data_IF_446589146328
#
_entry.id   IF_446589146328
#
_cell.length_a   1.000
_cell.length_b   1.000
_cell.length_c   1.000
_cell.angle_alpha   90.00
_cell.angle_beta   90.00
_cell.angle_gamma   90.00
#
_symmetry.space_group_name_H-M   'P 1'
#
loop_
_entity.id
_entity.type
_entity.pdbx_description
1 polymer ?
#
# COMPACT_ATOMS: atom_id res chain seq x y z
N UNK A 1 66.16 -2.51 0.46
CA UNK A 1 66.51 -1.82 -0.91
C UNK A 1 65.72 -2.42 -1.95
N UNK A 2 64.81 -1.76 -2.53
CA UNK A 2 65.09 -0.38 -3.53
C UNK A 2 63.83 -0.54 -4.10
N UNK A 3 63.71 0.95 -3.63
CA UNK A 3 62.31 1.50 -4.36
C UNK A 3 62.39 2.42 -6.13
N UNK A 4 61.89 2.78 -6.64
CA UNK A 4 62.07 3.69 -7.62
C UNK A 4 61.94 3.46 -9.07
N UNK A 5 60.48 4.03 -9.66
CA UNK A 5 59.86 5.30 -9.85
C UNK A 5 58.28 5.50 -9.75
N UNK A 6 57.75 6.85 -9.26
CA UNK A 6 56.63 7.59 -9.48
C UNK A 6 56.55 7.90 -11.09
N UNK A 7 54.85 8.19 -11.41
CA UNK A 7 54.17 9.17 -11.43
C UNK A 7 53.60 9.67 -12.85
N UNK A 8 52.48 10.04 -12.99
CA UNK A 8 51.17 11.12 -12.67
C UNK A 8 50.13 11.05 -13.51
N UNK A 9 49.10 11.54 -12.56
CA UNK A 9 47.92 12.08 -13.06
C UNK A 9 46.71 11.22 -13.28
N UNK A 10 45.62 11.66 -12.28
CA UNK A 10 44.23 12.23 -12.43
C UNK A 10 43.33 11.56 -13.06
N UNK A 11 42.12 11.28 -12.10
CA UNK A 11 41.32 10.67 -12.23
C UNK A 11 40.22 10.58 -11.22
N UNK A 12 39.79 11.68 -10.37
CA UNK A 12 39.04 11.70 -9.69
C UNK A 12 37.57 10.94 -10.14
N UNK A 13 37.52 9.86 -9.67
CA UNK A 13 35.73 9.14 -10.40
C UNK A 13 35.62 7.86 -9.41
N UNK A 14 35.31 8.68 -8.49
CA UNK A 14 34.26 7.52 -8.22
C UNK A 14 32.93 7.42 -7.96
N UNK A 15 33.12 6.63 -9.27
CA UNK A 15 31.85 6.50 -9.87
C UNK A 15 30.83 5.97 -8.75
N UNK A 16 29.59 6.90 -8.87
CA UNK A 16 28.31 6.86 -7.99
C UNK A 16 27.58 5.11 -8.57
N UNK A 17 27.76 4.45 -8.09
CA UNK A 17 27.61 2.69 -8.67
C UNK A 17 26.13 3.00 -9.23
N UNK A 18 25.26 3.49 -9.92
CA UNK A 18 23.88 3.63 -10.05
C UNK A 18 23.71 2.34 -10.50
N UNK A 19 23.13 1.80 -9.02
CA UNK A 19 22.37 0.68 -9.08
C UNK A 19 21.17 0.61 -9.37
N UNK A 20 21.13 0.62 -11.00
CA UNK A 20 20.00 0.47 -12.15
C UNK A 20 19.09 -1.25 -11.08
N UNK A 21 18.08 -0.74 -10.66
CA UNK A 21 17.01 -1.57 -10.73
C UNK A 21 16.58 -2.62 -11.54
N UNK A 22 16.37 -3.43 -11.49
CA UNK A 22 16.17 -4.24 -12.88
C UNK A 22 14.64 -4.23 -13.19
N UNK A 23 14.32 -3.65 -14.08
CA UNK A 23 12.93 -3.22 -14.40
C UNK A 23 11.93 -4.17 -14.00
N UNK A 24 12.19 -5.55 -13.33
CA UNK A 24 10.71 -5.98 -13.25
C UNK A 24 10.74 -6.03 -11.83
N UNK A 25 11.83 -5.50 -10.69
CA UNK A 25 12.16 -5.36 -9.88
C UNK A 25 11.01 -3.88 -9.50
N UNK A 26 11.63 -3.04 -10.61
CA UNK A 26 10.58 -1.47 -10.52
C UNK A 26 9.47 -1.59 -10.74
N UNK A 27 8.82 -2.19 -11.64
CA UNK A 27 7.56 -2.73 -11.63
C UNK A 27 6.95 -3.62 -10.91
N UNK A 28 7.08 -4.03 -9.65
CA UNK A 28 6.81 -4.75 -8.54
C UNK A 28 6.73 -3.35 -8.00
N UNK A 29 8.25 -2.92 -7.32
CA UNK A 29 7.90 -1.31 -6.67
C UNK A 29 6.96 -0.29 -6.59
N UNK A 30 6.65 -0.21 -7.98
CA UNK A 30 5.51 0.52 -8.48
C UNK A 30 4.17 0.31 -8.11
N UNK A 31 3.76 -1.08 -8.67
CA UNK A 31 2.65 -1.98 -8.54
C UNK A 31 2.51 -2.02 -6.89
N UNK A 32 3.35 -2.32 -5.67
CA UNK A 32 3.00 -2.68 -4.28
C UNK A 32 2.77 -1.24 -3.82
N UNK A 33 3.43 0.44 -4.35
CA UNK A 33 3.01 1.60 -4.16
C UNK A 33 2.15 1.59 -4.29
N UNK A 34 1.72 2.02 -5.70
CA UNK A 34 -0.04 2.32 -6.10
C UNK A 34 -0.43 1.53 -5.63
N UNK A 35 -0.39 0.08 -5.14
CA UNK A 35 -1.64 -0.75 -3.91
C UNK A 35 -1.91 -0.10 -2.82
N UNK A 36 -0.83 0.60 -2.02
CA UNK A 36 -0.52 0.66 -0.79
C UNK A 36 -1.73 2.25 -0.75
N UNK A 37 -0.88 2.81 -1.57
CA UNK A 37 -1.55 4.48 -1.78
C UNK A 37 -3.15 4.11 -2.02
N UNK A 38 -3.51 3.09 -2.95
CA UNK A 38 -5.41 2.99 -3.47
C UNK A 38 -5.84 2.66 -2.30
N UNK A 39 -5.76 1.61 -1.70
CA UNK A 39 -6.20 1.35 -0.03
C UNK A 39 -6.10 2.32 1.21
N UNK A 40 -5.11 3.01 1.43
CA UNK A 40 -5.25 4.19 2.02
C UNK A 40 -6.22 5.10 1.60
N UNK A 41 -6.04 5.88 0.55
CA UNK A 41 -6.71 6.74 0.13
C UNK A 41 -8.22 6.23 0.75
N UNK A 42 -8.34 4.54 0.24
CA UNK A 42 -10.12 3.96 0.37
C UNK A 42 -10.34 3.87 2.03
N UNK A 43 -9.67 3.81 2.82
CA UNK A 43 -9.41 4.10 4.15
C UNK A 43 -9.31 5.76 5.05
N UNK A 44 -9.13 6.81 4.36
CA UNK A 44 -8.86 7.89 4.40
C UNK A 44 -10.53 8.41 4.22
N UNK A 45 -10.95 8.01 2.58
CA UNK A 45 -12.60 8.24 2.62
C UNK A 45 -13.53 8.01 3.71
N UNK A 46 -13.11 7.10 4.28
CA UNK A 46 -14.08 5.69 4.78
C UNK A 46 -14.14 6.56 6.27
N UNK A 47 -12.96 7.36 7.08
CA UNK A 47 -13.37 8.00 7.80
C UNK A 47 -14.28 8.57 8.50
N UNK A 48 -14.56 9.61 7.38
CA UNK A 48 -15.64 10.97 7.58
C UNK A 48 -16.83 10.56 6.86
N UNK A 49 -17.23 9.62 5.95
CA UNK A 49 -18.03 9.82 5.46
C UNK A 49 -18.64 8.19 5.70
N UNK A 50 -18.34 7.30 6.33
CA UNK A 50 -18.80 5.90 6.74
C UNK A 50 -19.70 5.63 8.03
N UNK A 51 -19.24 6.54 8.85
CA UNK A 51 -20.12 6.44 9.79
C UNK A 51 -21.70 7.53 9.96
N UNK A 52 -21.42 8.36 9.81
CA UNK A 52 -22.44 9.27 8.81
C UNK A 52 -23.66 8.48 8.45
N UNK A 53 -23.43 7.54 6.98
CA UNK A 53 -23.94 6.55 6.24
C UNK A 53 -24.47 5.63 6.95
N UNK A 54 -23.60 4.86 7.76
CA UNK A 54 -24.17 3.71 8.87
C UNK A 54 -24.55 4.29 9.78
N UNK A 55 -24.65 5.41 10.60
CA UNK A 55 -25.87 5.65 11.46
C UNK A 55 -27.38 6.02 10.60
N UNK A 56 -27.41 6.78 9.68
CA UNK A 56 -28.49 6.71 8.30
C UNK A 56 -29.41 5.41 8.58
N UNK A 57 -28.56 4.37 8.35
CA UNK A 57 -28.96 2.95 7.93
C UNK A 57 -29.17 2.13 9.36
N UNK A 58 -29.50 2.43 10.33
CA UNK A 58 -29.67 1.94 11.97
C UNK A 58 -28.70 1.23 12.52
N UNK A 59 -27.10 1.67 11.89
CA UNK A 59 -26.04 1.00 12.64
C UNK A 59 -25.59 2.07 14.14
N UNK A 60 -25.19 1.45 15.15
CA UNK A 60 -24.84 2.22 16.26
C UNK A 60 -23.48 1.95 16.40
N UNK A 61 -23.49 3.65 16.99
CA UNK A 61 -21.48 4.19 17.02
C UNK A 61 -20.68 2.94 17.64
N UNK A 62 -21.08 2.04 18.71
CA UNK A 62 -20.24 0.70 18.93
C UNK A 62 -19.81 -0.22 17.86
N UNK A 63 -21.26 -0.56 16.90
CA UNK A 63 -20.93 -1.27 15.67
C UNK A 63 -20.36 -0.57 15.10
N UNK A 64 -20.08 0.84 14.43
CA UNK A 64 -19.28 1.66 13.38
C UNK A 64 -18.17 0.88 13.83
N UNK A 65 -17.62 1.48 15.62
CA UNK A 65 -16.35 0.95 15.78
C UNK A 65 -15.97 -0.26 15.80
N UNK A 66 -16.55 -1.26 16.34
CA UNK A 66 -16.05 -2.62 15.58
C UNK A 66 -15.99 -3.13 13.88
N UNK A 67 -16.49 -2.52 13.06
CA UNK A 67 -16.92 -2.42 11.86
C UNK A 67 -14.88 -2.13 11.19
N UNK A 68 -14.80 -1.24 11.91
CA UNK A 68 -13.06 -0.69 12.30
C UNK A 68 -12.18 -1.62 12.69
N UNK A 69 -12.50 -1.69 13.73
CA UNK A 69 -12.03 -2.36 14.59
C UNK A 69 -11.34 -4.17 14.37
N UNK A 70 -12.57 -4.88 13.51
CA UNK A 70 -12.22 -6.06 12.86
C UNK A 70 -11.26 -5.84 12.09
N UNK A 71 -11.38 -5.01 11.04
CA UNK A 71 -10.70 -5.03 9.85
C UNK A 71 -8.93 -4.77 10.44
N UNK A 72 -8.57 -4.47 11.46
CA UNK A 72 -7.11 -4.44 12.05
C UNK A 72 -7.49 -5.57 12.58
N UNK A 73 -8.09 -6.17 13.02
CA UNK A 73 -7.72 -7.69 13.79
C UNK A 73 -7.47 -8.82 12.83
N UNK A 74 -8.15 -9.06 11.54
CA UNK A 74 -8.42 -9.89 10.54
C UNK A 74 -6.99 -9.76 10.08
N UNK A 75 -6.18 -8.56 9.72
CA UNK A 75 -5.46 -7.46 9.21
C UNK A 75 -4.44 -8.62 9.51
N UNK A 76 -4.28 -8.24 11.32
CA UNK A 76 -3.12 -8.81 12.05
C UNK A 76 -2.77 -10.35 11.42
N UNK A 77 -3.97 -11.08 11.74
CA UNK A 77 -4.19 -12.07 11.56
C UNK A 77 -3.92 -13.29 10.22
N UNK A 78 -4.07 -12.31 9.00
CA UNK A 78 -4.11 -12.38 7.73
C UNK A 78 -2.43 -12.34 7.58
N UNK A 79 -2.14 -11.49 7.90
CA UNK A 79 -0.54 -11.52 7.98
C UNK A 79 0.37 -12.39 8.79
N UNK A 80 0.28 -12.73 9.96
CA UNK A 80 0.82 -13.68 10.33
C UNK A 80 0.60 -14.87 10.15
N UNK A 81 -0.23 -15.41 9.26
CA UNK A 81 -0.90 -16.38 8.67
C UNK A 81 0.17 -17.02 7.33
N UNK A 82 -0.09 -15.75 6.40
CA UNK A 82 0.68 -15.53 4.96
C UNK A 82 1.71 -15.59 5.34
N UNK A 83 2.54 -15.30 5.99
CA UNK A 83 4.14 -14.56 6.66
C UNK A 83 4.61 -16.36 6.55
N UNK A 84 3.63 -17.18 6.85
CA UNK A 84 4.03 -18.96 6.97
C UNK A 84 3.74 -19.54 5.85
N UNK A 85 3.25 -19.23 5.23
CA UNK A 85 2.62 -19.84 3.79
C UNK A 85 3.19 -19.36 2.46
N UNK A 86 4.02 -18.07 2.91
CA UNK A 86 4.55 -17.77 1.56
C UNK A 86 5.49 -18.20 1.24
N UNK A 87 6.19 -18.97 1.47
CA UNK A 87 6.91 -19.75 0.66
C UNK A 87 6.51 -21.03 -0.13
N UNK A 88 5.70 -21.19 0.13
CA UNK A 88 4.65 -22.30 0.00
C UNK A 88 3.45 -21.95 -1.61
N UNK A 89 3.16 -20.84 -1.39
CA UNK A 89 2.06 -20.55 -1.87
C UNK A 89 3.20 -19.64 -3.54
N UNK A 90 3.87 -18.74 -2.41
CA UNK A 90 5.05 -17.97 -3.89
C UNK A 90 4.18 -16.37 -3.16
N UNK A 91 5.42 -15.43 -3.70
CA UNK A 91 4.60 -14.19 -3.24
C UNK A 91 4.34 -13.83 -4.41
N UNK A 92 4.62 -13.66 -5.50
CA UNK A 92 4.27 -12.70 -7.03
C UNK A 92 2.40 -12.93 -6.91
N UNK A 93 2.22 -14.49 -6.74
CA UNK A 93 0.56 -14.76 -6.87
C UNK A 93 -0.19 -14.30 -5.54
N UNK A 94 0.59 -14.50 -4.67
CA UNK A 94 0.04 -14.06 -3.04
C UNK A 94 -0.26 -12.74 -3.48
N UNK A 95 0.71 -11.99 -3.95
CA UNK A 95 0.52 -10.15 -4.21
C UNK A 95 -0.47 -9.95 -5.55
N UNK A 96 -0.63 -10.74 -6.34
CA UNK A 96 -1.48 -9.99 -7.66
C UNK A 96 -2.83 -10.88 -7.10
N UNK A 97 -3.31 -11.84 -6.05
CA UNK A 97 -4.53 -12.26 -5.88
C UNK A 97 -4.83 -11.44 -4.53
N UNK A 98 -4.37 -11.01 -3.69
CA UNK A 98 -4.43 -9.79 -2.66
C UNK A 98 -4.99 -8.35 -3.06
N UNK A 99 -4.78 -8.20 -4.26
CA UNK A 99 -4.65 -7.20 -5.27
C UNK A 99 -5.96 -6.71 -5.77
N UNK A 100 -6.61 -8.09 -6.14
CA UNK A 100 -7.61 -8.27 -6.90
C UNK A 100 -9.10 -8.61 -6.32
N UNK A 101 -8.26 -9.22 -4.99
CA UNK A 101 -9.73 -9.74 -3.86
C UNK A 101 -9.66 -8.24 -3.06
N UNK A 102 -8.80 -6.94 -3.10
CA UNK A 102 -9.08 -5.97 -2.15
C UNK A 102 -9.45 -4.85 -3.21
N UNK A 103 -9.05 -4.90 -4.39
CA UNK A 103 -9.92 -4.01 -5.31
C UNK A 103 -11.23 -4.13 -5.68
N UNK A 104 -11.03 -5.43 -5.89
CA UNK A 104 -13.05 -5.96 -5.83
C UNK A 104 -13.91 -5.76 -5.13
N UNK A 105 -13.36 -6.12 -3.67
CA UNK A 105 -13.71 -5.72 -2.51
C UNK A 105 -14.10 -4.15 -1.91
N UNK A 106 -13.01 -3.48 -2.70
CA UNK A 106 -13.22 -1.52 -2.36
C UNK A 106 -14.28 -1.55 -2.97
N UNK A 107 -14.58 -1.53 -4.18
CA UNK A 107 -15.43 -1.09 -5.83
C UNK A 107 -16.89 -1.77 -5.27
N UNK A 108 -16.63 -2.89 -4.26
CA UNK A 108 -18.17 -3.50 -3.49
C UNK A 108 -18.67 -2.91 -2.75
N UNK A 109 -17.53 -2.26 -1.37
CA UNK A 109 -17.79 -1.44 -0.47
C UNK A 109 -18.54 -0.12 -0.79
N UNK A 110 -18.08 0.63 -2.17
CA UNK A 110 -18.81 2.09 -3.02
C UNK A 110 -20.07 1.79 -3.23
N UNK A 111 -20.51 0.66 -3.57
CA UNK A 111 -22.10 0.03 -3.91
C UNK A 111 -22.71 -0.36 -2.66
N UNK A 112 -22.00 -0.72 -1.70
CA UNK A 112 -22.92 -0.86 -0.39
C UNK A 112 -24.12 -0.10 0.04
N UNK A 113 -23.87 1.62 -0.25
CA UNK A 113 -24.88 2.19 -0.10
C UNK A 113 -25.94 2.16 -0.48
N UNK A 114 -26.23 1.49 -1.68
CA UNK A 114 -27.23 1.04 -2.06
C UNK A 114 -28.20 -0.33 -1.51
N UNK A 115 -27.99 -0.95 -0.58
CA UNK A 115 -28.47 -1.79 0.05
C UNK A 115 -29.18 -1.63 1.11
N UNK A 116 -30.57 -2.16 1.75
CA UNK A 116 -31.40 -2.14 1.95
C UNK A 116 -31.26 -1.47 3.91
N UNK A 117 -31.79 -0.55 4.62
CA UNK A 117 -31.37 -0.09 5.70
C UNK A 117 -31.51 -1.23 6.90
N UNK A 118 -30.74 -1.53 7.59
CA UNK A 118 -31.26 -2.15 8.76
C UNK A 118 -29.51 -3.35 9.15
N UNK A 119 -30.44 -4.73 9.59
CA UNK A 119 -28.89 -5.05 9.87
C UNK A 119 -28.10 -5.95 9.12
N UNK A 120 -28.89 -6.37 7.01
CA UNK A 120 -28.25 -6.87 6.34
C UNK A 120 -27.28 -6.01 5.80
N UNK A 121 -27.38 -4.49 5.58
CA UNK A 121 -26.11 -3.34 5.74
C UNK A 121 -24.76 -3.75 6.37
N UNK A 122 -25.02 -3.63 7.81
CA UNK A 122 -24.43 -3.70 8.52
C UNK A 122 -23.75 -5.45 8.89
N UNK A 123 -23.88 -6.21 8.31
CA UNK A 123 -23.63 -7.77 8.10
C UNK A 123 -23.04 -7.74 7.07
N UNK A 124 -22.82 -7.17 5.61
CA UNK A 124 -22.23 -6.96 4.37
C UNK A 124 -20.83 -6.17 4.69
N UNK A 125 -21.37 -4.83 5.22
CA UNK A 125 -20.18 -4.32 5.61
C UNK A 125 -19.28 -4.72 6.48
N UNK A 126 -19.28 -5.81 7.69
CA UNK A 126 -18.32 -6.42 8.15
C UNK A 126 -18.02 -7.61 7.69
N UNK A 127 -18.50 -8.30 6.81
CA UNK A 127 -17.87 -9.33 5.45
C UNK A 127 -16.76 -8.46 4.62
N UNK A 128 -17.36 -7.60 4.39
CA UNK A 128 -16.19 -6.61 2.95
C UNK A 128 -15.25 -6.37 3.71
N UNK A 129 -15.55 -6.01 4.95
CA UNK A 129 -13.89 -5.29 6.04
C UNK A 129 -13.05 -6.52 6.05
N UNK A 130 -13.98 -7.70 6.33
CA UNK A 130 -12.65 -8.97 6.64
C UNK A 130 -12.34 -9.44 5.70
N UNK A 131 -12.83 -9.72 4.34
CA UNK A 131 -12.33 -9.98 3.32
C UNK A 131 -11.16 -8.73 2.70
N UNK A 132 -11.53 -7.91 2.74
CA UNK A 132 -10.55 -6.45 2.60
C UNK A 132 -9.13 -6.67 3.37
N UNK A 133 -9.35 -6.75 4.57
CA UNK A 133 -8.55 -6.87 5.70
C UNK A 133 -6.77 -7.96 5.16
N UNK A 134 -8.15 -9.35 4.77
CA UNK A 134 -6.98 -10.79 4.35
C UNK A 134 -6.27 -10.45 2.97
N UNK A 135 -6.82 -9.97 2.16
CA UNK A 135 -6.67 -9.70 0.51
C UNK A 135 -5.35 -8.35 1.18
N UNK A 136 -5.55 -7.66 1.52
CA UNK A 136 -4.81 -6.19 2.00
C UNK A 136 -3.25 -6.75 2.59
N UNK A 137 -3.63 -7.82 3.83
CA UNK A 137 -2.95 -8.20 4.66
C UNK A 137 -1.82 -9.28 3.69
N UNK A 138 -2.23 -10.03 3.19
CA UNK A 138 -1.42 -10.98 2.11
C UNK A 138 -1.16 -10.03 1.20
N UNK A 139 -0.84 -8.93 0.45
CA UNK A 139 -0.65 -8.13 -0.56
C UNK A 139 1.12 -7.94 0.13
N UNK A 140 0.51 -7.16 1.58
CA UNK A 140 1.53 -6.22 2.03
C UNK A 140 2.31 -7.46 2.51
N UNK A 141 2.33 -8.38 2.83
CA UNK A 141 3.25 -9.80 3.11
C UNK A 141 4.03 -10.43 2.20
N UNK A 142 3.23 -10.29 1.24
CA UNK A 142 3.89 -10.63 -0.41
C UNK A 142 5.33 -9.70 -0.76
N UNK A 143 4.34 -8.28 -0.62
CA UNK A 143 5.23 -7.13 -1.15
C UNK A 143 6.42 -6.92 -0.53
N UNK A 144 6.61 -6.91 0.68
CA UNK A 144 7.32 -7.00 1.55
C UNK A 144 8.63 -7.73 1.33
N UNK A 145 7.80 -9.08 1.19
CA UNK A 145 9.08 -10.30 1.04
C UNK A 145 9.64 -10.22 -0.21
N UNK A 146 8.58 -10.01 -1.30
CA UNK A 146 9.65 -10.04 -2.46
C UNK A 146 10.57 -8.81 -2.66
N UNK A 147 10.52 -7.53 -1.76
CA UNK A 147 11.45 -6.54 -1.83
C UNK A 147 12.39 -7.13 -1.49
N UNK A 148 12.48 -7.73 -0.09
CA UNK A 148 13.53 -8.57 0.91
C UNK A 148 14.33 -9.79 0.09
N UNK A 149 13.52 -10.44 -0.67
CA UNK A 149 14.03 -11.20 -1.92
C UNK A 149 15.11 -10.46 -2.79
N UNK A 150 14.57 -9.30 -3.38
CA UNK A 150 15.06 -8.76 -4.35
C UNK A 150 16.32 -7.86 -4.04
N UNK A 151 16.16 -7.66 -2.31
CA UNK A 151 17.71 -6.44 -2.05
C UNK A 151 18.20 -6.98 -0.50
N UNK A 152 18.69 -8.41 -0.83
CA UNK A 152 19.06 -9.01 0.41
C UNK A 152 20.29 -8.26 0.81
N UNK A 153 21.44 -7.55 0.38
CA UNK A 153 22.07 -6.80 1.32
C UNK A 153 21.89 -5.07 1.50
N UNK A 154 21.13 -4.66 1.41
CA UNK A 154 20.38 -3.80 2.00
C UNK A 154 18.88 -3.59 2.31
N UNK A 155 18.36 -4.74 2.55
CA UNK A 155 16.65 -4.82 2.93
C UNK A 155 16.18 -3.74 3.81
N UNK A 156 17.11 -3.02 4.43
CA UNK A 156 16.30 -1.96 5.28
C UNK A 156 16.12 -0.09 4.33
N UNK A 157 17.41 -0.43 3.72
CA UNK A 157 17.55 1.00 3.00
C UNK A 157 16.58 0.66 1.91
N UNK A 158 16.14 -0.13 1.04
CA UNK A 158 15.39 -0.35 0.36
C UNK A 158 13.61 -0.54 0.94
N UNK A 159 13.44 -1.14 1.51
CA UNK A 159 12.23 -1.04 2.25
C UNK A 159 12.22 0.78 2.14
N UNK A 160 13.46 1.45 3.06
CA UNK A 160 12.79 3.19 3.12
C UNK A 160 13.10 3.69 2.06
N UNK A 161 13.74 3.48 1.35
CA UNK A 161 14.13 4.47 -0.39
C UNK A 161 12.89 4.09 -0.90
N UNK A 162 12.62 2.78 -1.15
CA UNK A 162 11.74 2.05 -2.12
C UNK A 162 9.98 2.15 -1.58
N UNK A 163 9.65 3.03 -0.36
CA UNK A 163 8.65 3.62 -0.06
C UNK A 163 8.58 5.37 -0.22
N UNK A 164 10.24 5.63 0.15
CA UNK A 164 10.54 7.22 -0.31
C UNK A 164 10.04 7.53 -1.57
N UNK A 165 10.52 6.72 -2.58
CA UNK A 165 10.25 7.55 -3.93
C UNK A 165 9.12 7.66 -4.22
N UNK A 166 7.75 6.41 -4.41
CA UNK A 166 6.84 6.57 -4.79
C UNK A 166 5.44 7.58 -3.61
N UNK A 167 5.89 7.49 -2.38
CA UNK A 167 5.50 8.97 -1.33
C UNK A 167 6.14 10.11 -1.83
N UNK A 168 7.16 10.26 -2.06
CA UNK A 168 7.92 11.79 -2.24
C UNK A 168 7.42 12.15 -3.98
N UNK A 169 7.63 11.41 -4.68
CA UNK A 169 6.59 11.35 -5.89
C UNK A 169 5.37 11.86 -5.90
N UNK A 170 4.20 11.13 -5.46
CA UNK A 170 3.45 11.39 -4.81
C UNK A 170 2.59 12.66 -4.27
N UNK A 171 3.72 12.87 -3.11
CA UNK A 171 3.64 14.69 -2.89
C UNK A 171 4.03 15.37 -3.48
N UNK A 172 5.27 15.72 -4.41
CA UNK A 172 5.58 15.80 -5.50
C UNK A 172 4.24 16.59 -6.25
N UNK A 173 3.62 15.33 -7.42
CA UNK A 173 2.14 15.31 -7.67
C UNK A 173 1.03 16.30 -7.02
N UNK A 174 0.64 16.24 -5.88
CA UNK A 174 -0.06 16.82 -4.95
C UNK A 174 0.30 18.67 -4.53
N UNK A 175 1.45 18.71 -4.41
CA UNK A 175 1.82 19.82 -4.55
C UNK A 175 1.63 20.62 -6.00
N UNK A 176 2.30 20.11 -6.80
CA UNK A 176 1.91 20.40 -8.13
C UNK A 176 0.30 20.56 -8.58
N UNK A 177 -1.07 19.92 -8.10
CA UNK A 177 -2.00 20.31 -7.79
C UNK A 177 -2.80 20.78 -6.93
N UNK A 178 -1.76 21.85 -6.58
CA UNK A 178 -2.22 22.60 -4.95
C UNK A 178 -1.84 24.56 -6.16
N UNK A 179 -1.21 24.34 -7.32
CA UNK A 179 -1.54 25.97 -8.12
C UNK A 179 -2.18 25.57 -9.31
N UNK A 180 -2.94 23.85 -9.55
CA UNK A 180 -3.83 23.87 -10.25
C UNK A 180 -5.12 23.76 -9.57
N UNK A 181 -5.31 23.61 -8.46
CA UNK A 181 -6.42 23.92 -7.45
C UNK A 181 -6.77 25.59 -7.24
N UNK A 182 -5.87 26.04 -7.58
CA UNK A 182 -5.69 27.85 -6.75
C UNK A 182 -6.37 28.69 -8.11
N UNK A 183 -6.02 27.72 -9.28
CA UNK A 183 -6.35 28.39 -10.54
C UNK A 183 -8.31 27.47 -11.04
N UNK A 184 -8.24 26.83 -10.04
CA UNK A 184 -9.95 26.07 -10.80
C UNK A 184 -10.65 27.11 -9.80
N UNK A 185 -10.39 27.12 -8.03
CA UNK A 185 -11.87 27.58 -7.20
C UNK A 185 -11.41 29.27 -7.78
N UNK A 186 -12.80 29.69 -8.07
CA UNK A 186 -13.02 30.80 -8.38
C UNK A 186 -12.31 31.60 -6.64
N UNK A 187 -12.08 32.78 -6.34
CA UNK A 187 -12.25 33.39 -5.06
C UNK A 187 -13.27 33.13 -4.42
N UNK A 188 -13.82 31.87 -3.32
CA UNK A 188 -14.95 32.58 -2.52
C UNK A 188 -14.32 33.11 -1.11
#
# INVERSE_FOLDING_TARGET
QYVCIQDDSSGGSTGETSRRLSREQLYVLVSAASMNLGCMMAYSILGPFFPKEAEKKGASNTMIGMIFGCYALFELLASLVFGKYLVQIGAKFMFIAGMFISGGVIILFGVLDQLPDGPIFIVMCFLVRIVDAIGFGAAITASSSILAKAFPNNVATVMSFGYEVPFILLGCVVLLMIPLNLCILPSY
#
